data_IF_973828116143
#
_entry.id   IF_973828116143
#
_cell.length_a   1.000
_cell.length_b   1.000
_cell.length_c   1.000
_cell.angle_alpha   90.00
_cell.angle_beta   90.00
_cell.angle_gamma   90.00
#
_symmetry.space_group_name_H-M   'P 1'
#
loop_
_entity.id
_entity.type
_entity.pdbx_description
1 polymer ?
#
# COMPACT_ATOMS: atom_id res chain seq x y z
N UNK A 1 -3.39 -14.66 8.82
CA UNK A 1 -3.07 -15.87 9.86
C UNK A 1 -2.61 -14.75 10.98
N UNK A 2 -1.69 -14.27 10.87
CA UNK A 2 -1.29 -13.66 12.46
C UNK A 2 -2.00 -12.52 12.82
N UNK A 3 -2.63 -11.68 12.09
CA UNK A 3 -3.68 -10.80 13.07
C UNK A 3 -4.77 -11.28 13.32
N UNK A 4 -5.47 -12.68 12.66
CA UNK A 4 -6.62 -13.61 13.20
C UNK A 4 -5.85 -14.18 14.56
N UNK A 5 -4.44 -14.28 14.46
CA UNK A 5 -3.85 -15.15 15.58
C UNK A 5 -4.24 -14.48 16.77
N UNK A 6 -3.90 -12.83 16.31
CA UNK A 6 -4.26 -12.21 17.49
C UNK A 6 -5.40 -11.67 18.13
N UNK A 7 -6.30 -11.26 17.23
CA UNK A 7 -7.82 -11.47 17.50
C UNK A 7 -8.24 -12.77 18.31
N UNK A 8 -7.68 -14.09 17.84
CA UNK A 8 -8.11 -14.94 18.11
C UNK A 8 -7.78 -15.17 19.45
N UNK A 9 -6.77 -15.03 20.12
CA UNK A 9 -5.81 -14.85 21.02
C UNK A 9 -6.44 -14.42 22.19
N UNK A 10 -6.78 -12.97 21.85
CA UNK A 10 -8.08 -12.05 22.39
C UNK A 10 -9.50 -12.47 22.65
N UNK A 11 -9.63 -13.22 21.22
CA UNK A 11 -11.45 -14.14 22.12
C UNK A 11 -11.54 -15.25 22.51
N UNK A 12 -10.56 -16.04 22.57
CA UNK A 12 -10.40 -17.92 23.40
C UNK A 12 -10.38 -17.06 24.61
N UNK A 13 -9.51 -16.07 24.91
CA UNK A 13 -9.30 -15.80 26.53
C UNK A 13 -10.34 -15.56 27.23
N UNK A 14 -11.34 -14.70 26.45
CA UNK A 14 -12.80 -14.70 27.14
C UNK A 14 -13.31 -15.94 27.58
N UNK A 15 -13.72 -16.90 26.96
CA UNK A 15 -13.86 -18.17 27.28
C UNK A 15 -14.26 -19.10 28.81
N UNK A 16 -12.44 -18.24 29.11
CA UNK A 16 -12.36 -19.31 30.53
C UNK A 16 -12.41 -17.40 31.54
N UNK A 17 -14.08 -17.14 31.85
CA UNK A 17 -14.18 -16.08 33.07
C UNK A 17 -13.75 -16.76 34.35
N UNK A 18 -12.58 -16.70 34.61
CA UNK A 18 -12.09 -16.05 36.27
C UNK A 18 -11.67 -14.79 36.54
N UNK A 19 -12.18 -14.07 37.14
CA UNK A 19 -12.13 -12.81 37.15
C UNK A 19 -10.27 -12.09 37.33
N UNK A 20 -9.88 -11.90 36.46
CA UNK A 20 -8.20 -11.68 36.77
C UNK A 20 -8.21 -10.13 36.73
N UNK A 21 -7.93 -9.19 37.75
CA UNK A 21 -8.10 -8.09 37.90
C UNK A 21 -7.34 -7.60 36.80
N UNK A 22 -7.66 -6.29 36.14
CA UNK A 22 -7.18 -5.39 34.64
C UNK A 22 -5.58 -5.09 35.47
N UNK A 23 -5.06 -5.38 36.63
CA UNK A 23 -3.59 -5.27 36.45
C UNK A 23 -2.77 -6.34 36.41
N UNK A 24 -3.44 -7.85 36.49
CA UNK A 24 -2.76 -9.07 36.10
C UNK A 24 -2.89 -9.19 34.79
N UNK A 25 -3.92 -8.87 33.70
CA UNK A 25 -3.94 -8.86 32.37
C UNK A 25 -3.31 -7.76 31.70
N UNK A 26 -3.27 -7.00 32.35
CA UNK A 26 -1.91 -5.70 31.95
C UNK A 26 -0.38 -6.05 31.63
N UNK A 27 -0.10 -6.97 33.19
CA UNK A 27 0.87 -7.62 33.60
C UNK A 27 1.19 -8.83 32.43
N UNK A 28 0.39 -9.70 32.64
CA UNK A 28 0.67 -11.07 31.58
C UNK A 28 0.51 -10.25 29.90
N UNK A 29 -0.19 -9.40 29.48
CA UNK A 29 0.12 -8.85 28.31
C UNK A 29 1.26 -7.91 28.13
N UNK A 30 1.95 -7.28 28.88
CA UNK A 30 3.17 -6.91 28.61
C UNK A 30 4.37 -7.53 29.19
N UNK A 31 4.14 -8.82 29.89
CA UNK A 31 5.13 -10.33 29.68
C UNK A 31 5.41 -10.57 28.27
N UNK A 32 4.42 -10.70 28.17
CA UNK A 32 4.33 -11.91 26.73
C UNK A 32 4.91 -10.34 25.33
N UNK A 33 4.55 -9.13 25.75
CA UNK A 33 4.97 -8.47 24.35
C UNK A 33 6.14 -8.22 24.95
N UNK A 34 6.84 -8.45 25.93
CA UNK A 34 8.12 -8.03 26.48
C UNK A 34 8.87 -9.55 26.14
N UNK A 35 9.17 -10.17 26.24
CA UNK A 35 9.35 -11.82 25.54
C UNK A 35 9.74 -11.72 23.84
N UNK A 36 8.74 -11.25 23.45
CA UNK A 36 8.68 -10.96 22.42
C UNK A 36 9.30 -10.19 21.52
N UNK A 37 9.42 -8.82 22.45
CA UNK A 37 10.43 -7.27 22.38
C UNK A 37 11.72 -8.07 22.55
N UNK A 38 12.04 -8.89 23.25
CA UNK A 38 13.52 -8.94 23.23
C UNK A 38 14.26 -10.10 22.76
N UNK A 39 13.30 -11.03 22.29
CA UNK A 39 14.45 -12.02 21.05
C UNK A 39 13.63 -11.43 19.47
N UNK A 40 14.75 -11.07 19.75
CA UNK A 40 15.42 -10.19 18.30
C UNK A 40 15.85 -11.19 16.68
N UNK A 41 14.70 -11.38 15.84
CA UNK A 41 15.31 -12.48 14.78
C UNK A 41 16.17 -12.39 13.94
N UNK A 42 17.13 -11.19 13.96
CA UNK A 42 18.32 -9.93 13.22
C UNK A 42 19.76 -10.36 14.38
N UNK A 43 20.99 -10.66 13.31
CA UNK A 43 22.48 -10.60 13.72
C UNK A 43 22.29 -8.97 14.09
N UNK A 44 22.83 -9.13 15.73
CA UNK A 44 22.68 -8.12 16.42
C UNK A 44 24.02 -7.03 15.46
N UNK A 45 24.98 -7.48 14.65
CA UNK A 45 25.78 -7.08 14.24
C UNK A 45 25.61 -5.92 13.16
N UNK A 46 24.34 -6.49 12.48
CA UNK A 46 23.80 -5.63 11.14
C UNK A 46 22.25 -4.71 11.50
N UNK A 47 21.61 -5.49 12.64
CA UNK A 47 20.27 -4.77 12.86
C UNK A 47 19.82 -4.97 14.48
N UNK A 48 20.09 -3.83 15.01
CA UNK A 48 19.50 -3.57 16.41
C UNK A 48 18.17 -3.13 16.93
N UNK A 49 18.05 -3.30 17.66
CA UNK A 49 16.31 -2.69 18.88
C UNK A 49 16.86 -1.49 19.37
N UNK A 50 16.20 -0.09 18.85
CA UNK A 50 16.20 1.38 19.42
C UNK A 50 16.11 0.65 21.13
N UNK A 51 17.05 1.71 21.89
CA UNK A 51 16.50 2.22 23.23
C UNK A 51 15.29 2.76 23.32
N UNK A 52 14.24 1.81 24.23
CA UNK A 52 13.32 2.95 24.95
C UNK A 52 11.81 2.06 23.85
N UNK A 53 10.68 1.98 24.94
CA UNK A 53 10.03 1.20 24.58
C UNK A 53 8.28 1.73 23.99
N UNK A 54 8.76 3.27 23.83
CA UNK A 54 7.16 3.65 23.22
C UNK A 54 8.54 4.84 21.85
N UNK A 55 7.48 4.53 20.94
CA UNK A 55 8.18 5.79 19.94
C UNK A 55 6.73 6.25 19.77
N UNK A 56 6.62 7.72 19.26
CA UNK A 56 5.59 8.80 19.22
C UNK A 56 6.36 8.83 17.53
N UNK A 57 5.08 9.04 16.74
CA UNK A 57 5.79 9.34 14.96
C UNK A 57 4.72 10.80 14.92
N UNK A 58 4.92 11.62 14.77
CA UNK A 58 4.43 12.72 13.67
C UNK A 58 4.27 12.14 11.90
N UNK A 59 3.67 12.28 11.04
CA UNK A 59 3.65 11.58 9.87
C UNK A 59 2.84 12.91 8.83
N UNK A 60 3.14 13.02 7.46
CA UNK A 60 2.96 13.38 6.39
C UNK A 60 2.50 12.93 5.45
N UNK A 61 1.13 12.57 4.83
CA UNK A 61 1.30 11.22 3.84
C UNK A 61 0.65 11.83 2.41
N UNK A 62 0.84 11.72 1.33
CA UNK A 62 0.83 12.26 0.14
C UNK A 62 0.55 11.34 -0.67
N UNK A 63 -0.59 10.98 -1.49
CA UNK A 63 -0.94 9.68 -1.78
C UNK A 63 -1.87 10.48 -3.79
N UNK A 64 -1.34 9.99 -4.51
CA UNK A 64 -1.87 9.40 -5.92
C UNK A 64 -2.11 8.11 -6.67
N UNK A 65 -2.78 8.19 -7.65
CA UNK A 65 -3.14 7.34 -8.24
C UNK A 65 -3.54 8.25 -9.78
N UNK A 66 -2.85 7.33 -11.24
CA UNK A 66 -3.12 7.87 -12.26
C UNK A 66 -3.28 6.40 -13.00
N UNK A 67 -3.85 6.66 -14.38
CA UNK A 67 -4.63 5.49 -15.07
C UNK A 67 -4.33 5.95 -16.47
N UNK A 68 -3.79 5.42 -17.67
CA UNK A 68 -3.71 5.66 -18.81
C UNK A 68 -3.47 4.01 -19.48
N UNK A 69 -4.89 4.23 -20.51
CA UNK A 69 -4.94 3.40 -21.24
C UNK A 69 -5.34 4.18 -22.99
N UNK A 70 -4.93 3.38 -23.49
CA UNK A 70 -4.51 3.38 -25.00
C UNK A 70 -4.86 2.07 -25.89
N UNK A 71 -5.73 2.15 -26.80
CA UNK A 71 -5.50 0.89 -27.62
C UNK A 71 -7.11 1.15 -28.59
N UNK A 72 -7.37 -0.14 -29.62
CA UNK A 72 -8.62 -0.27 -30.35
C UNK A 72 -9.73 -0.65 -29.34
N UNK A 73 -11.18 -0.16 -29.33
CA UNK A 73 -12.20 -0.81 -28.62
C UNK A 73 -13.17 -1.05 -29.41
N UNK A 74 -13.35 -2.15 -30.43
CA UNK A 74 -14.34 -2.70 -30.93
C UNK A 74 -14.26 -1.76 -32.29
N UNK A 75 -12.83 -1.89 -32.72
CA UNK A 75 -12.29 -1.00 -33.50
C UNK A 75 -12.30 -0.04 -33.94
N UNK A 76 -12.54 0.97 -32.88
CA UNK A 76 -12.63 2.38 -32.29
C UNK A 76 -11.41 2.79 -31.67
N UNK A 77 -10.30 3.86 -32.22
CA UNK A 77 -9.30 4.48 -30.68
C UNK A 77 -9.58 4.92 -30.09
N UNK A 78 -9.46 4.48 -28.76
CA UNK A 78 -9.85 4.89 -27.32
C UNK A 78 -8.30 5.21 -26.97
N UNK A 79 -8.53 6.26 -26.16
CA UNK A 79 -7.28 6.63 -25.08
C UNK A 79 -8.05 7.50 -24.05
N UNK A 80 -7.00 7.33 -22.87
CA UNK A 80 -7.75 7.97 -21.52
C UNK A 80 -6.60 8.05 -20.48
N UNK A 81 -6.33 9.26 -20.56
CA UNK A 81 -5.39 9.63 -19.26
C UNK A 81 -6.19 10.65 -18.07
N UNK A 82 -6.48 9.33 -17.04
CA UNK A 82 -7.09 9.73 -15.90
C UNK A 82 -6.49 9.70 -14.40
N UNK A 83 -6.47 10.61 -13.85
CA UNK A 83 -6.00 10.94 -12.44
C UNK A 83 -7.00 11.06 -11.02
N UNK A 84 -6.16 10.65 -10.08
CA UNK A 84 -7.06 11.15 -8.96
C UNK A 84 -6.60 12.50 -8.34
N UNK A 85 -7.58 13.26 -7.32
CA UNK A 85 -6.86 14.23 -6.92
C UNK A 85 -5.74 13.96 -5.86
N UNK A 86 -4.96 14.30 -5.30
CA UNK A 86 -3.59 14.20 -4.70
C UNK A 86 -4.39 14.45 -3.40
N UNK A 87 -3.90 13.61 -2.10
CA UNK A 87 -4.72 13.73 -1.35
C UNK A 87 -3.46 13.53 0.07
N UNK A 88 -3.74 14.52 1.06
CA UNK A 88 -2.58 14.96 1.64
C UNK A 88 -3.48 14.62 3.38
N UNK A 89 -2.49 13.62 4.03
CA UNK A 89 -3.32 13.52 5.54
C UNK A 89 -1.78 13.76 6.47
N UNK A 90 -2.48 14.06 7.34
CA UNK A 90 -1.14 14.50 8.60
C UNK A 90 -1.76 13.09 9.22
N UNK A 91 -0.98 12.50 9.97
CA UNK A 91 -1.58 11.35 11.42
C UNK A 91 -0.09 11.50 12.37
N UNK A 92 -0.97 10.83 13.66
CA UNK A 92 -0.23 10.87 15.15
C UNK A 92 0.00 9.31 14.86
N UNK A 93 1.52 8.95 15.27
CA UNK A 93 1.04 7.33 15.95
C UNK A 93 1.99 6.93 17.21
N UNK A 94 1.91 6.48 17.63
CA UNK A 94 2.30 5.17 18.94
C UNK A 94 2.58 3.88 18.76
N UNK A 95 3.93 3.68 19.19
CA UNK A 95 4.31 2.42 18.61
C UNK A 95 5.06 1.80 20.25
N UNK A 96 4.39 1.06 20.91
CA UNK A 96 4.14 0.48 22.10
C UNK A 96 5.53 -0.98 21.82
N UNK A 97 6.47 -1.64 22.00
CA UNK A 97 7.12 -2.81 21.98
C UNK A 97 6.99 -3.33 20.07
N UNK A 98 7.08 -2.54 19.28
CA UNK A 98 6.89 -2.72 17.97
C UNK A 98 5.40 -3.11 17.23
N UNK A 99 4.33 -2.60 18.43
CA UNK A 99 3.03 -2.63 18.37
C UNK A 99 2.59 -1.57 17.87
N UNK A 100 2.03 -0.78 16.87
CA UNK A 100 1.52 0.76 16.17
C UNK A 100 0.41 0.97 16.29
N UNK A 101 -0.08 1.73 16.74
CA UNK A 101 -1.91 2.39 16.45
C UNK A 101 -1.14 4.13 15.68
N UNK A 102 -2.22 4.24 14.67
CA UNK A 102 -2.61 6.06 14.80
C UNK A 102 -3.16 6.02 14.33
N UNK A 103 -4.07 7.12 14.21
CA UNK A 103 -4.67 8.35 14.13
C UNK A 103 -4.30 9.04 12.70
N UNK A 104 -5.15 8.87 11.55
CA UNK A 104 -4.82 10.29 10.45
C UNK A 104 -5.82 10.90 10.22
N UNK A 105 -5.92 12.30 9.80
CA UNK A 105 -6.55 13.14 9.59
C UNK A 105 -6.82 13.62 8.54
N UNK A 106 -7.64 14.03 7.12
CA UNK A 106 -7.40 14.61 6.13
C UNK A 106 -7.77 15.67 6.05
N UNK A 107 -7.07 17.17 6.31
CA UNK A 107 -7.73 18.50 6.07
C UNK A 107 -8.78 18.73 5.39
N UNK A 108 -8.70 17.89 3.71
CA UNK A 108 -9.47 18.60 2.38
C UNK A 108 -10.82 17.68 3.02
N UNK A 109 -11.19 16.82 3.39
CA UNK A 109 -12.57 16.27 3.57
C UNK A 109 -13.61 17.41 4.47
N UNK A 110 -13.18 18.01 4.81
CA UNK A 110 -13.45 19.04 6.09
C UNK A 110 -14.59 20.26 4.96
N UNK A 111 -14.49 20.09 4.27
CA UNK A 111 -14.50 20.90 2.73
C UNK A 111 -15.24 20.43 1.24
N UNK A 112 -15.25 19.31 0.89
CA UNK A 112 -15.06 18.46 -0.09
C UNK A 112 -16.57 17.77 -0.46
N UNK A 113 -17.07 17.86 -1.53
CA UNK A 113 -18.28 17.87 -2.14
C UNK A 113 -17.93 15.82 -2.28
N UNK A 114 -16.87 15.89 -2.90
CA UNK A 114 -16.19 13.88 -2.80
C UNK A 114 -16.52 13.03 -2.07
N UNK A 115 -16.16 11.67 -1.85
CA UNK A 115 -15.82 10.96 -1.34
C UNK A 115 -14.75 10.09 -1.20
N UNK A 116 -13.92 10.38 -1.31
CA UNK A 116 -12.51 9.59 -1.23
C UNK A 116 -12.43 8.99 0.00
N UNK A 117 -12.01 7.96 -0.13
CA UNK A 117 -11.50 6.93 1.22
C UNK A 117 -10.78 5.95 0.54
N UNK A 118 -9.55 6.33 1.59
CA UNK A 118 -8.14 4.85 1.62
C UNK A 118 -7.67 4.45 2.65
N UNK A 119 -7.42 3.08 2.55
CA UNK A 119 -7.14 2.12 3.52
C UNK A 119 -5.73 1.68 3.29
N UNK A 120 -5.21 1.51 3.82
CA UNK A 120 -3.66 1.47 4.04
C UNK A 120 -3.16 0.52 5.24
N UNK A 121 -2.74 -0.87 5.32
CA UNK A 121 -2.17 -1.52 5.94
C UNK A 121 -0.93 -2.32 5.52
N UNK A 122 0.30 -1.95 6.81
CA UNK A 122 1.53 -2.48 5.93
C UNK A 122 2.05 -2.99 7.12
N UNK A 123 2.51 -4.26 6.79
CA UNK A 123 2.93 -5.31 8.09
C UNK A 123 4.46 -6.10 7.44
N UNK A 124 5.58 -5.11 8.61
CA UNK A 124 6.65 -5.51 8.11
C UNK A 124 7.27 -6.26 9.34
N UNK A 125 7.76 -7.09 8.72
CA UNK A 125 8.36 -8.18 9.65
C UNK A 125 9.46 -8.84 9.16
N UNK A 126 10.59 -9.40 10.00
CA UNK A 126 11.87 -10.07 9.65
C UNK A 126 11.90 -10.95 8.12
N UNK A 127 10.89 -11.73 8.16
CA UNK A 127 10.71 -13.23 7.08
C UNK A 127 9.54 -12.32 6.00
N UNK A 128 8.42 -12.06 6.88
CA UNK A 128 7.30 -11.98 6.06
C UNK A 128 6.67 -10.67 5.57
N UNK A 129 6.71 -9.79 4.62
CA UNK A 129 5.92 -8.20 4.70
C UNK A 129 4.63 -8.78 4.01
N UNK A 130 3.82 -7.64 4.24
CA UNK A 130 2.14 -7.66 3.62
C UNK A 130 2.10 -5.88 3.61
N UNK A 131 2.38 -5.62 2.46
CA UNK A 131 1.03 -4.02 2.11
C UNK A 131 0.15 -4.51 1.34
N UNK A 132 -1.29 -4.07 1.46
CA UNK A 132 -2.52 -3.91 1.51
C UNK A 132 -3.10 -2.17 1.59
N UNK A 133 -3.44 -1.97 0.39
CA UNK A 133 -4.25 -1.09 0.14
C UNK A 133 -5.44 -0.89 -0.39
N UNK A 134 -6.70 -0.25 0.00
CA UNK A 134 -7.83 -0.14 -0.48
C UNK A 134 -8.06 1.60 -0.92
N UNK A 135 -8.24 1.69 -1.84
CA UNK A 135 -8.45 2.88 -2.57
C UNK A 135 -10.03 3.27 -2.95
N UNK A 136 -11.03 3.85 -2.57
CA UNK A 136 -12.82 4.50 -3.62
C UNK A 136 -12.17 6.05 -3.78
N UNK A 137 -12.38 6.20 -5.04
CA UNK A 137 -12.32 7.68 -5.87
C UNK A 137 -13.61 7.81 -6.25
N UNK A 138 -13.82 9.38 -5.86
CA UNK A 138 -15.08 10.16 -6.68
C UNK A 138 -14.25 11.34 -7.20
N UNK A 139 -13.19 11.75 -6.93
CA UNK A 139 -12.17 12.87 -7.44
C UNK A 139 -11.68 12.06 -8.59
N UNK A 140 -11.81 11.31 -9.80
CA UNK A 140 -11.14 10.77 -10.82
C UNK A 140 -12.03 11.53 -11.86
N UNK A 141 -10.63 12.22 -12.14
CA UNK A 141 -10.44 13.52 -13.51
C UNK A 141 -9.54 13.29 -14.64
N UNK A 142 -9.92 13.47 -15.68
CA UNK A 142 -9.01 13.25 -16.96
C UNK A 142 -9.48 13.52 -18.18
N UNK A 143 -8.85 13.28 -18.98
CA UNK A 143 -9.18 13.28 -20.89
C UNK A 143 -9.13 11.99 -21.15
N UNK A 144 -10.40 11.92 -22.07
CA UNK A 144 -11.01 10.74 -22.59
C UNK A 144 -10.84 11.15 -24.19
N UNK A 145 -10.40 10.34 -25.56
CA UNK A 145 -10.33 10.62 -26.92
C UNK A 145 -11.40 9.15 -26.94
N UNK A 146 -12.50 8.91 -27.55
CA UNK A 146 -13.29 8.01 -27.96
C UNK A 146 -13.50 8.28 -29.55
N UNK A 147 -13.08 7.46 -30.25
CA UNK A 147 -13.72 7.68 -32.04
C UNK A 147 -13.10 9.11 -32.30
N UNK A 148 -11.86 9.56 -31.88
CA UNK A 148 -11.42 10.95 -32.47
C UNK A 148 -12.08 12.15 -31.68
N UNK A 149 -13.39 11.47 -30.89
CA UNK A 149 -14.19 12.96 -30.21
C UNK A 149 -13.73 13.00 -28.93
N UNK A 150 -13.36 14.35 -28.95
CA UNK A 150 -12.52 14.55 -27.13
C UNK A 150 -13.61 14.11 -26.01
N UNK A 151 -13.47 13.79 -24.69
CA UNK A 151 -14.89 14.18 -24.01
C UNK A 151 -13.43 13.88 -22.47
N UNK A 152 -14.24 15.18 -21.69
CA UNK A 152 -13.58 15.34 -20.20
C UNK A 152 -13.99 14.64 -19.35
N UNK A 153 -13.93 13.64 -18.31
CA UNK A 153 -14.23 13.40 -17.50
C UNK A 153 -13.95 14.17 -16.13
N UNK A 154 -14.64 14.60 -15.32
CA UNK A 154 -15.09 15.64 -14.03
C UNK A 154 -15.26 14.68 -12.67
N UNK A 155 -14.84 15.66 -12.10
CA UNK A 155 -14.95 14.79 -10.74
C UNK A 155 -16.13 14.81 -10.66
N UNK A 156 -16.85 13.24 -10.04
CA UNK A 156 -17.79 12.78 -9.72
C UNK A 156 -18.55 12.18 -10.76
N UNK A 157 -18.07 12.19 -11.85
CA UNK A 157 -18.79 11.28 -13.37
C UNK A 157 -18.15 9.75 -12.90
N UNK A 158 -17.18 9.53 -12.14
CA UNK A 158 -16.91 8.20 -12.30
C UNK A 158 -16.71 7.53 -10.80
N UNK A 159 -16.79 6.47 -10.20
CA UNK A 159 -16.18 5.99 -9.32
C UNK A 159 -15.40 4.81 -9.21
N UNK A 160 -14.04 5.73 -9.03
CA UNK A 160 -12.94 4.31 -9.07
C UNK A 160 -12.65 3.74 -7.66
N UNK A 161 -12.79 1.96 -8.05
CA UNK A 161 -12.07 1.54 -6.61
C UNK A 161 -10.90 0.50 -7.12
N UNK A 162 -9.96 0.37 -5.69
CA UNK A 162 -8.51 -0.30 -6.12
C UNK A 162 -8.25 -1.03 -5.29
N UNK A 163 -7.87 -2.19 -5.03
CA UNK A 163 -7.31 -2.82 -4.23
C UNK A 163 -6.07 -3.26 -4.51
N UNK A 164 -4.91 -3.16 -3.54
CA UNK A 164 -3.79 -3.77 -3.79
C UNK A 164 -3.64 -4.47 -2.90
N UNK A 165 -2.94 -5.49 -2.98
CA UNK A 165 -2.30 -6.46 -1.69
C UNK A 165 -0.94 -7.21 -2.77
N UNK A 166 0.33 -7.23 -1.69
CA UNK A 166 1.74 -7.36 -1.82
C UNK A 166 2.17 -8.17 -0.26
N UNK A 167 2.61 -9.47 -0.85
CA UNK A 167 3.26 -10.19 0.33
C UNK A 167 4.37 -10.76 -0.38
N UNK A 168 5.28 -10.68 0.74
CA UNK A 168 6.87 -11.03 0.08
C UNK A 168 7.79 -12.14 1.37
N UNK A 169 8.68 -12.64 1.25
CA UNK A 169 9.10 -13.61 1.45
C UNK A 169 10.99 -12.76 1.91
N UNK A 170 11.45 -12.36 2.79
CA UNK A 170 12.81 -11.70 2.53
C UNK A 170 13.81 -13.09 2.89
N UNK A 171 14.69 -13.35 2.07
CA UNK A 171 15.60 -14.40 2.14
C UNK A 171 16.97 -14.02 3.20
N UNK A 172 17.41 -13.29 3.40
CA UNK A 172 18.83 -12.49 3.95
C UNK A 172 17.83 -11.85 4.94
N UNK A 173 16.79 -12.72 5.86
CA UNK A 173 15.66 -11.64 7.14
C UNK A 173 16.79 -11.36 8.35
N UNK A 174 18.03 -12.52 8.25
CA UNK A 174 18.77 -11.76 9.51
C UNK A 174 19.61 -10.87 9.63
N UNK A 175 19.94 -10.34 8.63
CA UNK A 175 20.65 -9.13 8.26
C UNK A 175 20.18 -8.09 7.58
N UNK A 176 19.39 -8.04 6.98
CA UNK A 176 17.89 -6.96 6.30
C UNK A 176 17.18 -7.22 6.51
N UNK A 177 16.41 -5.47 7.22
CA UNK A 177 15.92 -5.33 7.54
C UNK A 177 14.65 -4.40 7.09
N UNK A 178 13.13 -4.97 6.04
CA UNK A 178 12.16 -3.26 5.91
C UNK A 178 12.11 -2.89 7.37
N UNK A 179 11.51 -3.29 9.10
CA UNK A 179 11.47 -2.60 9.71
C UNK A 179 11.95 -1.48 10.41
N UNK A 180 13.33 -1.69 9.97
CA UNK A 180 13.98 -0.73 9.77
C UNK A 180 14.13 0.52 9.31
N UNK A 181 13.70 0.79 7.77
CA UNK A 181 13.56 1.33 6.84
C UNK A 181 12.17 2.35 6.98
N UNK A 182 10.97 1.12 7.02
CA UNK A 182 9.32 1.60 7.18
C UNK A 182 8.79 2.01 8.29
N UNK A 183 9.06 1.12 9.09
CA UNK A 183 8.53 1.85 10.75
C UNK A 183 9.39 1.93 11.56
N UNK A 184 10.70 1.96 11.90
CA UNK A 184 12.02 2.57 12.11
C UNK A 184 11.37 1.79 13.74
N UNK A 185 10.99 0.55 13.86
CA UNK A 185 10.98 -0.31 14.95
C UNK A 185 12.19 -1.34 15.28
N UNK A 186 13.05 -1.10 14.19
CA UNK A 186 14.38 -1.13 14.44
C UNK A 186 15.74 -0.03 13.29
N UNK A 187 16.93 -0.57 13.95
CA UNK A 187 18.08 0.32 13.50
C UNK A 187 18.95 -0.56 12.45
N UNK A 188 18.87 0.06 11.45
CA UNK A 188 20.18 -1.01 10.55
C UNK A 188 21.16 -0.39 10.97
N UNK A 189 22.25 -1.54 11.19
CA UNK A 189 23.78 -0.58 11.60
C UNK A 189 24.96 -1.09 10.34
N UNK A 190 24.58 -1.75 9.88
CA UNK A 190 25.70 -2.42 8.24
C UNK A 190 24.63 -2.27 7.00
N UNK A 191 25.41 -2.14 5.88
CA UNK A 191 24.43 -2.63 4.45
C UNK A 191 24.19 -3.77 4.71
N UNK A 192 23.13 -4.13 4.17
CA UNK A 192 22.91 -5.64 3.67
C UNK A 192 21.72 -5.78 2.54
N UNK A 193 21.84 -6.32 1.55
CA UNK A 193 21.21 -6.59 1.11
C UNK A 193 20.10 -8.34 1.37
N UNK A 194 18.77 -8.31 0.41
CA UNK A 194 18.20 -9.33 0.40
C UNK A 194 17.56 -9.54 -0.75
N UNK A 195 17.20 -10.61 -1.80
CA UNK A 195 16.45 -11.46 -2.38
C UNK A 195 15.36 -11.39 -1.92
N UNK A 196 13.99 -11.08 -2.55
CA UNK A 196 12.60 -11.18 -2.33
C UNK A 196 11.79 -11.92 -2.93
N UNK A 197 11.18 -13.00 -2.45
CA UNK A 197 9.66 -13.51 -3.52
C UNK A 197 8.84 -13.26 -3.05
N UNK A 198 7.74 -13.19 -3.75
CA UNK A 198 6.59 -12.67 -3.22
C UNK A 198 5.48 -12.85 -4.98
N UNK A 199 4.09 -12.68 -4.08
CA UNK A 199 2.72 -12.83 -4.52
C UNK A 199 1.98 -11.08 -4.46
N UNK A 200 1.63 -10.63 -5.58
CA UNK A 200 0.96 -9.51 -5.66
C UNK A 200 -0.74 -9.94 -6.47
N UNK A 201 -1.26 -9.01 -5.40
CA UNK A 201 -2.76 -9.06 -6.41
C UNK A 201 -3.29 -7.22 -6.57
N UNK A 202 -3.45 -7.19 -7.81
CA UNK A 202 -4.23 -5.69 -8.05
C UNK A 202 -5.19 -6.42 -8.57
N UNK A 203 -6.75 -5.23 -8.40
CA UNK A 203 -7.88 -4.98 -8.87
C UNK A 203 -8.50 -4.27 -8.34
N UNK A 204 -9.33 -3.53 -8.98
CA UNK A 204 -10.37 -2.80 -8.89
C UNK A 204 -11.17 -2.47 -10.01
N UNK A 205 -12.04 -1.57 -9.94
CA UNK A 205 -13.22 -1.43 -10.99
C UNK A 205 -13.26 0.23 -11.23
N UNK A 206 -14.17 0.68 -12.40
CA UNK A 206 -14.30 1.79 -12.54
C UNK A 206 -15.56 2.05 -12.88
N UNK A 207 -16.85 2.59 -12.66
CA UNK A 207 -18.08 2.82 -12.82
C UNK A 207 -18.26 3.86 -13.07
N UNK A 208 -19.26 3.99 -13.75
CA UNK A 208 -20.05 5.82 -14.38
C UNK A 208 -20.77 5.99 -13.10
N UNK A 209 -20.94 6.98 -12.70
CA UNK A 209 -22.21 7.22 -11.39
C UNK A 209 -23.37 7.28 -11.90
N UNK A 210 -24.20 7.03 -11.14
CA UNK A 210 -25.91 7.80 -11.64
C UNK A 210 -26.09 9.51 -11.89
N UNK A 211 -25.36 9.98 -11.22
CA UNK A 211 -25.35 11.91 -11.34
C UNK A 211 -24.78 12.03 -12.56
N UNK A 212 -23.80 11.34 -13.37
CA UNK A 212 -23.54 11.43 -14.50
C UNK A 212 -24.48 11.38 -15.52
N UNK A 213 -25.31 9.76 -15.58
CA UNK A 213 -26.10 9.24 -16.38
C UNK A 213 -27.70 10.28 -16.28
N UNK A 214 -27.87 10.99 -14.77
CA UNK A 214 -28.97 11.82 -14.85
C UNK A 214 -28.57 13.30 -15.63
N UNK A 215 -27.78 13.85 -15.68
CA UNK A 215 -26.86 14.72 -15.99
C UNK A 215 -26.94 14.61 -17.98
N UNK A 216 -26.37 13.52 -17.93
CA UNK A 216 -26.25 12.97 -19.71
C UNK A 216 -27.05 11.93 -20.29
N UNK A 217 -28.29 11.67 -20.43
CA UNK A 217 -29.12 10.49 -20.47
C UNK A 217 -28.62 9.89 -21.67
N UNK A 218 -27.74 10.38 -22.30
CA UNK A 218 -27.21 9.44 -23.35
C UNK A 218 -25.49 8.84 -23.21
N UNK A 219 -25.00 9.31 -22.12
CA UNK A 219 -23.86 8.63 -21.75
C UNK A 219 -23.66 7.34 -21.17
N UNK A 220 -22.31 6.53 -21.75
CA UNK A 220 -23.19 5.33 -21.63
C UNK A 220 -22.58 4.62 -20.48
N UNK A 221 -23.58 3.68 -19.46
CA UNK A 221 -23.50 3.37 -18.46
C UNK A 221 -22.42 2.33 -19.06
N UNK A 222 -20.97 2.37 -18.33
CA UNK A 222 -19.41 1.98 -18.42
C UNK A 222 -19.19 1.32 -16.87
N UNK A 223 -18.67 0.05 -17.02
CA UNK A 223 -18.38 -0.35 -15.49
C UNK A 223 -17.32 -1.18 -16.08
N UNK A 224 -16.14 -1.17 -15.82
CA UNK A 224 -14.77 -1.90 -15.88
C UNK A 224 -14.15 -2.61 -14.66
N UNK A 225 -14.23 -4.26 -14.45
CA UNK A 225 -13.43 -4.50 -13.33
C UNK A 225 -12.60 -5.41 -14.35
N UNK A 226 -10.96 -5.33 -13.31
CA UNK A 226 -9.84 -5.75 -13.23
C UNK A 226 -9.11 -6.54 -11.84
N UNK A 227 -8.77 -7.38 -12.32
CA UNK A 227 -8.16 -8.42 -11.19
C UNK A 227 -6.77 -8.91 -11.60
N UNK A 228 -6.06 -8.90 -11.53
CA UNK A 228 -4.47 -9.66 -11.37
C UNK A 228 -3.67 -10.43 -10.76
N UNK A 229 -3.44 -11.70 -10.74
CA UNK A 229 -2.68 -12.03 -9.65
C UNK A 229 -1.34 -12.30 -10.14
N UNK A 230 -0.10 -11.97 -9.11
CA UNK A 230 1.46 -11.96 -9.98
C UNK A 230 2.20 -12.53 -9.04
N UNK A 231 3.06 -13.49 -9.38
CA UNK A 231 4.11 -13.94 -8.40
C UNK A 231 5.50 -13.74 -8.62
N UNK A 232 6.50 -13.37 -8.60
CA UNK A 232 7.96 -13.09 -8.74
C UNK A 232 8.67 -12.99 -7.42
N UNK A 233 9.94 -12.31 -8.00
CA UNK A 233 11.39 -12.02 -7.18
C UNK A 233 11.85 -11.25 -8.27
N UNK A 234 12.45 -10.43 -7.33
CA UNK A 234 12.66 -8.84 -6.88
C UNK A 234 14.78 -8.89 -5.76
N UNK A 235 14.76 -7.72 -5.30
CA UNK A 235 15.81 -7.27 -4.45
C UNK A 235 15.63 -5.99 -3.98
N UNK A 236 16.40 -6.27 -2.17
CA UNK A 236 16.28 -5.27 -1.78
C UNK A 236 17.41 -4.87 -1.13
N UNK A 237 18.07 -3.41 -1.29
CA UNK A 237 19.50 -3.11 0.09
C UNK A 237 19.00 -1.76 0.46
N UNK A 238 19.89 -1.76 2.23
CA UNK A 238 20.08 -1.16 2.95
C UNK A 238 21.04 -1.01 2.73
N UNK A 239 20.95 0.68 2.72
CA UNK A 239 22.84 1.26 2.66
C UNK A 239 22.93 1.96 3.86
N UNK A 240 23.60 1.87 4.68
CA UNK A 240 24.07 2.61 5.78
C UNK A 240 25.07 3.04 5.51
N UNK A 241 24.99 5.05 5.97
CA UNK A 241 26.22 5.29 5.65
C UNK A 241 26.63 6.54 6.74
N UNK A 242 27.36 6.12 7.33
CA UNK A 242 27.70 6.36 8.62
C UNK A 242 26.90 5.82 9.82
N UNK A 243 27.05 6.00 10.46
CA UNK A 243 26.24 5.45 11.84
C UNK A 243 24.73 6.04 12.16
N UNK A 244 23.98 7.00 11.25
CA UNK A 244 22.97 8.04 11.03
C UNK A 244 22.05 7.97 10.25
N UNK A 245 23.15 7.35 8.96
CA UNK A 245 21.87 7.29 7.54
C UNK A 245 22.11 5.59 7.02
N UNK A 246 19.98 5.67 6.63
CA UNK A 246 19.57 4.70 6.28
C UNK A 246 18.99 4.73 5.04
N UNK A 247 19.65 4.61 3.49
CA UNK A 247 18.61 4.70 2.30
C UNK A 247 18.16 3.20 1.98
N UNK A 248 17.11 2.90 1.30
CA UNK A 248 16.58 1.90 1.53
C UNK A 248 16.32 1.75 0.18
N UNK A 249 16.57 0.85 -1.15
CA UNK A 249 15.67 0.51 -2.08
C UNK A 249 15.35 -0.67 -2.31
N UNK A 250 14.02 -1.10 -2.86
CA UNK A 250 13.83 -2.52 -3.15
C UNK A 250 12.66 -2.54 -4.20
N UNK A 251 12.86 -3.14 -5.00
CA UNK A 251 11.88 -3.76 -6.56
C UNK A 251 11.95 -5.30 -6.44
N UNK A 252 10.24 -5.46 -6.53
CA UNK A 252 9.66 -6.59 -6.49
C UNK A 252 8.81 -6.88 -7.83
N UNK A 253 9.51 -6.95 -9.24
CA UNK A 253 8.64 -7.34 -10.40
C UNK A 253 7.80 -8.84 -9.97
N UNK A 254 6.45 -8.61 -10.28
CA UNK A 254 5.33 -10.03 -10.44
C UNK A 254 5.27 -10.48 -11.85
N UNK A 255 5.33 -11.20 -12.44
CA UNK A 255 4.47 -11.83 -13.59
C UNK A 255 3.25 -12.26 -13.42
N UNK A 256 1.99 -11.60 -14.14
CA UNK A 256 0.62 -12.23 -13.98
C UNK A 256 0.40 -13.42 -14.28
N UNK A 257 0.25 -14.38 -13.32
CA UNK A 257 -0.54 -15.31 -14.04
C UNK A 257 -1.67 -15.95 -13.66
N UNK A 258 -2.30 -14.93 -13.36
CA UNK A 258 -4.25 -15.18 -13.37
C UNK A 258 -4.69 -13.82 -13.86
N UNK A 259 -5.24 -13.82 -14.59
CA UNK A 259 -6.22 -12.63 -14.46
C UNK A 259 -8.00 -12.69 -14.90
N UNK A 260 -8.14 -11.62 -14.33
CA UNK A 260 -10.10 -11.43 -14.79
C UNK A 260 -9.86 -9.95 -15.21
N UNK A 261 -10.32 -9.83 -16.53
CA UNK A 261 -11.17 -8.07 -17.00
C UNK A 261 -12.04 -8.56 -17.24
N UNK A 262 -13.19 -7.84 -17.27
CA UNK A 262 -14.53 -7.86 -17.89
C UNK A 262 -14.70 -5.99 -17.98
N UNK A 263 -14.89 -5.68 -19.19
CA UNK A 263 -15.95 -4.11 -19.52
C UNK A 263 -17.33 -4.39 -19.55
N UNK A 264 -18.45 -3.78 -19.07
CA UNK A 264 -19.35 -3.80 -19.29
C UNK A 264 -19.99 -2.63 -19.64
N UNK A 265 -20.66 -2.20 -20.85
CA UNK A 265 -21.10 -0.90 -21.49
C UNK A 265 -22.52 -1.21 -22.10
N UNK A 266 -23.65 -0.50 -21.88
CA UNK A 266 -24.85 -0.63 -21.90
C UNK A 266 -25.72 -1.65 -21.57
N UNK A 267 -24.88 -2.30 -20.22
CA UNK A 267 -25.16 -4.03 -20.22
C UNK A 267 -25.14 -5.08 -20.69
N UNK A 268 -24.30 -4.40 -21.75
CA UNK A 268 -23.41 -5.41 -22.52
C UNK A 268 -22.52 -5.88 -22.19
N UNK A 269 -21.87 -6.99 -21.57
CA UNK A 269 -20.97 -7.96 -20.89
C UNK A 269 -19.52 -8.18 -22.40
N UNK A 270 -18.32 -7.90 -22.16
CA UNK A 270 -16.99 -8.35 -22.72
C UNK A 270 -16.38 -8.73 -22.09
N UNK A 271 -15.70 -9.74 -22.08
CA UNK A 271 -14.41 -10.43 -21.54
C UNK A 271 -12.77 -10.07 -22.71
N UNK A 272 -12.22 -9.31 -21.54
CA UNK A 272 -10.72 -9.16 -22.50
C UNK A 272 -10.11 -10.30 -22.84
N UNK A 273 -9.97 -10.67 -24.07
CA UNK A 273 -9.29 -12.18 -24.86
C UNK A 273 -7.76 -11.82 -24.33
N UNK A 274 -6.97 -12.90 -24.73
CA UNK A 274 -5.68 -13.08 -24.00
C UNK A 274 -4.80 -11.91 -23.83
N UNK A 275 -4.03 -12.26 -22.96
CA UNK A 275 -2.89 -11.15 -22.54
C UNK A 275 -1.61 -11.52 -22.93
N UNK A 276 -0.73 -11.11 -23.39
CA UNK A 276 1.02 -11.60 -24.13
C UNK A 276 1.43 -11.08 -23.10
N UNK A 277 1.29 -9.62 -22.10
CA UNK A 277 2.98 -9.36 -21.21
C UNK A 277 1.83 -8.51 -20.17
N UNK A 278 2.10 -9.19 -18.48
CA UNK A 278 1.99 -8.35 -17.64
C UNK A 278 2.41 -8.12 -16.57
N UNK A 279 2.89 -7.33 -15.91
CA UNK A 279 3.78 -6.92 -14.87
C UNK A 279 3.21 -5.72 -13.72
N UNK A 280 3.25 -6.61 -12.97
CA UNK A 280 2.79 -5.38 -11.92
C UNK A 280 4.24 -5.34 -10.81
N UNK A 281 5.24 -4.06 -10.94
CA UNK A 281 6.20 -3.65 -9.97
C UNK A 281 5.73 -2.83 -8.88
N UNK A 282 6.46 -3.51 -8.32
CA UNK A 282 6.32 -3.32 -6.58
C UNK A 282 7.58 -2.67 -5.73
N UNK A 283 7.96 -1.13 -5.68
CA UNK A 283 8.91 -0.68 -5.53
C UNK A 283 8.61 0.43 -4.31
N UNK A 284 9.90 0.31 -3.33
CA UNK A 284 10.32 1.25 -2.21
C UNK A 284 11.93 1.67 -2.25
N UNK A 285 11.23 2.67 -1.55
CA UNK A 285 12.31 3.68 -1.34
C UNK A 285 12.08 4.42 0.00
N UNK A 286 12.91 4.34 0.69
CA UNK A 286 13.34 5.11 2.15
C UNK A 286 14.51 6.01 2.06
N UNK A 287 14.26 6.95 3.17
CA UNK A 287 15.61 7.66 3.76
C UNK A 287 15.10 7.90 4.95
N UNK A 288 15.99 7.34 5.98
CA UNK A 288 16.38 7.50 7.72
C UNK A 288 17.49 8.02 7.89
N UNK A 289 17.05 9.61 8.88
CA UNK A 289 18.16 10.04 9.56
C UNK A 289 18.32 10.01 10.91
N UNK A 290 19.17 9.43 11.59
CA UNK A 290 19.09 9.20 13.49
C UNK A 290 19.82 10.45 13.88
N UNK A 291 18.77 11.71 14.42
CA UNK A 291 19.80 12.84 14.80
C UNK A 291 20.61 12.21 16.36
N UNK A 292 19.51 11.59 16.74
CA UNK A 292 20.24 10.72 18.34
C UNK A 292 19.49 9.29 18.42
N UNK A 293 19.98 8.93 19.34
CA UNK A 293 19.44 7.68 19.78
C UNK A 293 18.06 7.45 19.61
N UNK A 294 17.79 8.45 20.51
CA UNK A 294 15.89 9.39 20.67
C UNK A 294 15.43 9.68 19.48
N UNK A 295 16.24 10.51 18.82
CA UNK A 295 15.11 11.36 17.73
C UNK A 295 15.77 11.06 15.52
N UNK A 296 14.68 11.13 15.59
CA UNK A 296 15.16 10.32 14.41
C UNK A 296 13.76 10.90 13.01
N UNK A 297 14.17 11.29 11.96
CA UNK A 297 13.39 11.56 10.73
C UNK A 297 13.56 10.96 9.35
N UNK A 298 13.05 10.92 8.28
CA UNK A 298 13.02 10.26 7.78
C UNK A 298 11.47 10.69 6.41
N UNK A 299 11.73 9.88 5.15
CA UNK A 299 10.72 9.89 4.40
C UNK A 299 10.61 8.51 3.45
N UNK A 300 9.02 8.21 2.99
CA UNK A 300 9.24 6.96 2.22
C UNK A 300 8.75 6.95 1.26
N UNK A 301 8.80 6.39 0.09
CA UNK A 301 8.08 6.23 -1.22
C UNK A 301 7.68 4.92 -1.26
N UNK A 302 6.48 4.78 -1.76
CA UNK A 302 5.64 3.05 -1.97
C UNK A 302 4.71 3.20 -3.59
N UNK A 303 5.59 2.59 -4.18
CA UNK A 303 4.87 2.74 -5.62
C UNK A 303 4.12 0.93 -6.12
N UNK A 304 3.19 1.09 -6.61
CA UNK A 304 2.70 0.40 -7.53
C UNK A 304 2.13 -0.13 -8.66
N UNK A 305 3.17 -0.09 -9.63
CA UNK A 305 3.04 0.61 -11.27
C UNK A 305 2.38 -0.91 -11.70
N UNK A 306 1.45 -0.82 -12.71
CA UNK A 306 1.21 -2.06 -13.60
C UNK A 306 1.15 -1.91 -14.86
N UNK A 307 1.54 -2.58 -15.54
CA UNK A 307 1.31 -2.49 -16.78
C UNK A 307 0.53 -3.63 -17.95
N UNK A 308 -0.17 -3.33 -18.19
CA UNK A 308 -1.37 -4.95 -19.01
C UNK A 308 -1.28 -4.52 -20.11
N UNK A 309 -1.09 -5.25 -21.29
CA UNK A 309 -1.22 -5.53 -22.72
C UNK A 309 -2.15 -6.22 -22.85
N UNK A 310 -2.94 -6.17 -23.56
CA UNK A 310 -3.96 -7.12 -23.79
C UNK A 310 -3.93 -7.06 -25.43
N UNK A 311 -3.22 -7.27 -26.63
CA UNK A 311 -2.72 -6.89 -27.77
C UNK A 311 -3.83 -5.83 -28.69
N UNK A 312 -4.31 -5.27 -27.67
CA UNK A 312 -5.45 -4.10 -28.51
C UNK A 312 -5.82 -2.93 -27.90
N UNK A 313 -5.40 -3.22 -26.06
CA UNK A 313 -5.21 -2.21 -25.32
C UNK A 313 -4.05 -2.06 -24.48
N UNK A 314 -3.33 -1.27 -24.34
CA UNK A 314 -2.52 -0.96 -23.05
C UNK A 314 -2.69 -0.23 -22.05
N UNK A 315 -2.89 -1.10 -21.01
CA UNK A 315 -3.36 0.26 -19.67
C UNK A 315 -1.91 -0.34 -18.59
N UNK A 316 -1.35 1.59 -18.24
CA UNK A 316 -0.64 1.95 -17.39
C UNK A 316 -0.98 2.24 -15.77
N UNK A 317 -1.35 1.89 -15.26
CA UNK A 317 -1.81 2.06 -13.48
C UNK A 317 -0.70 2.19 -12.89
N UNK A 318 -0.51 3.56 -12.33
CA UNK A 318 0.85 4.00 -11.48
C UNK A 318 0.20 4.56 -10.03
N UNK A 319 0.00 4.09 -9.14
CA UNK A 319 0.00 4.41 -7.49
C UNK A 319 1.54 4.12 -6.67
N UNK A 320 1.40 5.76 -6.11
CA UNK A 320 2.45 6.15 -5.26
C UNK A 320 1.63 6.89 -3.95
N UNK A 321 2.44 6.36 -2.87
CA UNK A 321 2.37 7.17 -1.41
C UNK A 321 3.45 7.31 -0.94
N UNK A 322 4.01 8.90 -1.01
CA UNK A 322 5.24 9.14 -0.46
C UNK A 322 5.02 9.57 1.18
N UNK A 323 5.66 9.51 2.15
CA UNK A 323 5.27 10.20 3.37
C UNK A 323 6.81 10.33 4.33
N UNK A 324 6.59 11.91 4.86
CA UNK A 324 7.01 11.98 5.51
C UNK A 324 7.17 11.80 7.21
N UNK A 325 7.88 11.83 7.92
CA UNK A 325 7.48 11.34 8.81
C UNK A 325 8.90 12.11 10.30
N UNK A 326 8.57 12.61 11.29
CA UNK A 326 9.69 12.79 12.80
C UNK A 326 8.84 11.59 13.61
N UNK A 327 10.14 11.27 14.16
CA UNK A 327 10.01 10.34 15.59
C UNK A 327 10.94 10.58 16.61
N UNK A 328 10.30 10.36 18.13
CA UNK A 328 10.38 10.10 19.34
C UNK A 328 10.77 9.41 19.64
N UNK A 329 11.54 8.50 20.30
CA UNK A 329 11.79 7.09 21.10
C UNK A 329 12.14 7.31 22.85
N UNK A 330 11.13 6.88 23.29
CA UNK A 330 10.94 7.42 24.63
C UNK A 330 11.04 5.46 25.90
#
# INVERSE_FOLDING_TARGET
MFLLAVALLVFTTSLTAQTQSRAERRARVDSVLSQRYYKTPYDTNYVVRPEGRLTLKVRMNQTGNSFHARGMVNDVYAKADLSTSHKTTFSLAAIYRGIGVGVAINPAKWGGAYKDYEFNLNCYSSRLSLDLSYQRSESLTGDMLFDEVPKRLEQGDATMKVLNVAAYYTFNHRRFSFPAAFTQSYIQRRSAGSWLAGISYQGGSIKTTDDLLARSPNAPETRIYVGHVGIGGGYGYNWVLGRRWLFHFSMLPTFVVYNRNNMTVRGQRKEAEHMRFNMIFNERAAVVYQFSPRYFAGATLVMNNSVFDDERVVVNQNKWRARAFFGLRL
#
